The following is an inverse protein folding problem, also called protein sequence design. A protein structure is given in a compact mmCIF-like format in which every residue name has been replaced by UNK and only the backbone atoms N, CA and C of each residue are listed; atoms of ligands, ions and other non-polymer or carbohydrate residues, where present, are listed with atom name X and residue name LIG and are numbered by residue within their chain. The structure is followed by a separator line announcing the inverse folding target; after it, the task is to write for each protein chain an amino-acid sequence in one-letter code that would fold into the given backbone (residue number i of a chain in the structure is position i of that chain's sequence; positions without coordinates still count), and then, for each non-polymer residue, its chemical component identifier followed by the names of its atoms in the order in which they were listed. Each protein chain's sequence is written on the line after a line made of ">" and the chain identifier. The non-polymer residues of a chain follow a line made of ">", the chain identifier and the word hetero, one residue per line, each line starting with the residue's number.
data_IF_130273850871
#
_entry.id   IF_130273850871
#
_cell.length_a   1.000
_cell.length_b   1.000
_cell.length_c   1.000
_cell.angle_alpha   90.00
_cell.angle_beta   90.00
_cell.angle_gamma   90.00
#
_symmetry.space_group_name_H-M   'P 1'
#
loop_
_entity.id
_entity.type
_entity.pdbx_description
1 polymer ?
#
# COMPACT_ATOMS: atom_id res chain seq x y z
N UNK A 1 70.21 -50.77 -30.64
CA UNK A 1 70.16 -51.62 -29.53
C UNK A 1 70.44 -50.41 -28.45
N UNK A 2 69.29 -50.02 -27.84
CA UNK A 2 69.33 -49.23 -26.40
C UNK A 2 69.97 -48.25 -25.92
N UNK A 3 69.13 -46.96 -25.68
CA UNK A 3 69.34 -46.34 -24.47
C UNK A 3 68.42 -45.14 -24.34
N UNK A 4 67.51 -45.04 -23.87
CA UNK A 4 66.39 -43.76 -23.88
C UNK A 4 65.37 -43.62 -22.64
N UNK A 5 66.39 -42.75 -21.49
CA UNK A 5 65.66 -41.76 -20.05
C UNK A 5 64.38 -42.44 -19.43
N UNK A 6 64.99 -43.08 -18.16
CA UNK A 6 64.54 -42.43 -16.71
C UNK A 6 63.74 -41.41 -17.06
N UNK A 7 62.46 -41.84 -16.35
CA UNK A 7 61.79 -41.36 -15.05
C UNK A 7 60.05 -40.16 -15.94
N UNK A 8 59.51 -40.21 -14.43
CA UNK A 8 58.67 -38.90 -13.98
C UNK A 8 57.19 -39.10 -15.13
N UNK A 9 56.40 -39.75 -14.25
CA UNK A 9 55.42 -39.28 -13.56
C UNK A 9 54.58 -40.09 -12.65
N UNK A 10 53.74 -39.91 -11.77
CA UNK A 10 53.41 -40.16 -10.49
C UNK A 10 52.03 -40.19 -10.89
N UNK A 11 51.40 -41.71 -10.15
CA UNK A 11 50.11 -41.96 -10.14
C UNK A 11 49.65 -42.10 -8.80
N UNK A 12 48.13 -41.79 -8.46
CA UNK A 12 47.73 -41.99 -6.87
C UNK A 12 47.88 -40.68 -5.96
N UNK A 13 46.78 -40.39 -5.12
CA UNK A 13 45.53 -40.99 -5.25
C UNK A 13 44.15 -39.59 -4.24
N UNK A 14 43.33 -39.80 -5.41
CA UNK A 14 42.11 -39.59 -4.12
C UNK A 14 41.48 -37.99 -3.46
N UNK A 15 41.36 -37.46 -3.51
CA UNK A 15 40.26 -36.15 -3.10
C UNK A 15 38.92 -36.85 -2.65
N UNK A 16 38.45 -37.18 -1.78
CA UNK A 16 37.22 -37.74 -0.97
C UNK A 16 36.37 -35.92 -0.71
N UNK A 17 35.45 -35.41 -1.90
CA UNK A 17 34.61 -34.67 -1.98
C UNK A 17 33.20 -35.32 -0.74
N UNK A 18 33.45 -34.91 0.01
CA UNK A 18 32.25 -34.89 1.47
C UNK A 18 30.72 -33.94 0.91
N UNK A 19 30.03 -34.95 0.35
CA UNK A 19 28.87 -34.39 0.08
C UNK A 19 27.80 -34.17 0.74
N UNK A 20 28.16 -32.68 0.93
CA UNK A 20 27.03 -32.24 2.05
C UNK A 20 25.23 -31.68 1.22
N UNK A 21 24.72 -32.57 2.10
CA UNK A 21 23.42 -32.43 1.71
C UNK A 21 22.66 -31.24 1.83
N UNK A 22 21.53 -30.73 1.24
CA UNK A 22 21.23 -29.57 1.42
C UNK A 22 19.55 -29.94 2.26
N UNK A 23 19.81 -30.21 3.86
CA UNK A 23 18.37 -30.31 4.63
C UNK A 23 17.36 -29.12 3.89
N UNK A 24 16.32 -29.20 3.16
CA UNK A 24 15.52 -28.37 3.31
C UNK A 24 14.88 -28.04 4.38
N UNK A 25 15.48 -27.03 5.62
CA UNK A 25 14.29 -26.09 6.56
C UNK A 25 13.12 -25.37 6.24
N UNK A 26 11.94 -25.78 6.12
CA UNK A 26 11.07 -25.20 6.12
C UNK A 26 10.59 -24.48 7.40
N UNK A 27 11.16 -23.08 6.97
CA UNK A 27 10.87 -22.19 8.12
C UNK A 27 10.17 -21.09 6.80
N UNK A 28 8.73 -20.75 7.99
CA UNK A 28 7.91 -20.09 7.30
C UNK A 28 8.41 -18.76 7.73
N UNK A 29 8.30 -17.76 6.95
CA UNK A 29 8.82 -16.27 6.38
C UNK A 29 7.54 -15.99 7.55
N UNK A 30 8.07 -15.74 8.89
CA UNK A 30 7.32 -14.43 9.45
C UNK A 30 8.35 -12.90 9.09
N UNK A 31 7.53 -12.55 8.25
CA UNK A 31 8.06 -10.98 8.01
C UNK A 31 8.21 -9.98 9.51
N UNK A 32 8.88 -10.44 10.11
CA UNK A 32 8.64 -8.66 11.45
C UNK A 32 8.68 -7.75 10.15
N UNK A 33 7.78 -7.11 11.05
CA UNK A 33 7.51 -5.79 10.27
C UNK A 33 8.68 -4.77 11.24
N UNK A 34 9.81 -4.19 10.44
CA UNK A 34 10.50 -3.57 10.96
C UNK A 34 9.98 -2.41 11.30
N UNK A 35 10.31 -2.05 12.32
CA UNK A 35 9.89 -0.82 13.01
C UNK A 35 10.21 0.97 12.07
N UNK A 36 9.06 0.84 10.80
CA UNK A 36 9.23 2.08 10.34
C UNK A 36 9.27 3.70 10.61
N UNK A 37 10.20 4.06 9.82
CA UNK A 37 10.65 5.39 10.48
C UNK A 37 9.21 6.63 10.24
N UNK A 38 8.54 6.97 11.44
CA UNK A 38 7.57 7.84 11.13
C UNK A 38 7.29 8.80 10.15
N UNK A 39 6.65 9.14 9.78
CA UNK A 39 7.06 10.21 8.31
C UNK A 39 5.83 11.54 9.04
N UNK A 40 6.15 12.25 8.86
CA UNK A 40 5.46 13.80 9.68
C UNK A 40 4.27 13.83 8.26
N UNK A 41 3.98 13.37 7.63
CA UNK A 41 2.67 13.38 6.63
C UNK A 41 2.06 12.98 6.37
N UNK A 42 1.48 11.87 7.80
CA UNK A 42 0.45 11.27 8.39
C UNK A 42 -1.23 11.95 8.61
N UNK A 43 -0.52 13.61 9.41
CA UNK A 43 -1.22 14.33 9.86
C UNK A 43 -1.97 13.90 11.27
N UNK A 44 -1.54 12.68 11.54
CA UNK A 44 -2.35 12.02 12.72
C UNK A 44 -3.65 11.09 12.34
N UNK A 45 -3.78 10.74 11.05
CA UNK A 45 -4.31 9.35 10.34
C UNK A 45 -3.61 8.19 10.13
N UNK A 46 -2.74 7.70 10.61
CA UNK A 46 -1.59 6.66 10.85
C UNK A 46 -0.32 7.16 10.64
N UNK A 47 0.50 7.13 11.84
CA UNK A 47 1.89 7.45 11.86
C UNK A 47 2.98 6.20 11.27
N UNK A 48 2.31 5.23 10.95
CA UNK A 48 2.72 3.96 10.68
C UNK A 48 2.49 3.59 9.38
N UNK A 49 2.08 4.24 8.71
CA UNK A 49 1.42 4.27 6.94
C UNK A 49 2.37 5.16 6.27
N UNK A 50 2.35 4.56 5.21
CA UNK A 50 3.53 5.40 4.24
C UNK A 50 2.37 6.23 3.48
N UNK A 51 2.90 7.50 3.25
CA UNK A 51 1.78 8.23 2.97
C UNK A 51 2.85 9.02 1.57
N UNK A 52 2.16 9.27 0.21
CA UNK A 52 2.47 10.02 -0.52
C UNK A 52 2.61 11.22 -0.50
N UNK A 53 3.24 11.91 -1.03
CA UNK A 53 3.49 13.67 -0.79
C UNK A 53 2.31 14.46 -1.97
N UNK A 54 2.05 13.94 -3.29
CA UNK A 54 1.43 14.62 -3.90
C UNK A 54 0.92 13.73 -4.59
N UNK A 55 -0.21 14.35 -5.15
CA UNK A 55 -1.18 13.84 -5.94
C UNK A 55 -0.33 13.34 -7.19
N UNK A 56 -0.21 13.55 -7.95
CA UNK A 56 0.97 12.82 -8.81
C UNK A 56 1.78 12.09 -8.72
N UNK A 57 2.45 11.90 -7.78
CA UNK A 57 3.04 10.71 -7.05
C UNK A 57 2.29 9.34 -6.68
N UNK A 58 1.25 10.08 -5.74
CA UNK A 58 0.27 9.05 -5.61
C UNK A 58 -0.11 8.58 -6.90
N UNK A 59 -0.76 8.70 -7.96
CA UNK A 59 -0.77 8.12 -9.46
C UNK A 59 0.04 7.49 -9.70
N UNK A 60 1.16 7.97 -9.55
CA UNK A 60 2.62 6.77 -10.39
C UNK A 60 2.55 5.78 -9.67
N UNK A 61 2.80 6.19 -8.20
CA UNK A 61 2.58 4.72 -7.32
C UNK A 61 1.52 3.81 -7.50
N UNK A 62 0.54 4.40 -7.75
CA UNK A 62 -1.30 3.48 -7.61
C UNK A 62 -0.94 2.79 -9.06
N UNK A 63 -0.31 3.28 -10.06
CA UNK A 63 -0.31 2.47 -11.66
C UNK A 63 1.05 1.66 -11.16
N UNK A 64 2.07 2.35 -11.09
CA UNK A 64 3.19 0.80 -10.94
C UNK A 64 3.18 0.24 -10.27
N UNK A 65 2.19 -0.08 -8.54
CA UNK A 65 2.23 -0.93 -7.62
C UNK A 65 0.76 -1.76 -8.08
N UNK A 66 -0.03 -1.19 -9.09
CA UNK A 66 -1.05 -1.66 -9.14
C UNK A 66 -2.35 -1.71 -7.44
N UNK A 67 -2.40 -0.85 -6.93
CA UNK A 67 -2.75 -0.53 -5.56
C UNK A 67 -3.40 0.20 -6.20
N UNK A 68 -5.18 0.45 -5.50
CA UNK A 68 -5.79 1.88 -6.05
C UNK A 68 -5.33 2.87 -4.79
N UNK A 69 -5.55 3.92 -4.85
CA UNK A 69 -5.07 5.18 -4.19
C UNK A 69 -6.44 5.51 -3.50
N UNK A 70 -6.36 5.97 -2.11
CA UNK A 70 -7.19 6.33 -1.48
C UNK A 70 -6.58 7.80 -0.99
N UNK A 71 -7.63 8.65 -1.23
CA UNK A 71 -7.66 10.39 -0.98
C UNK A 71 -8.28 10.81 0.00
N UNK A 72 -7.39 11.25 1.01
CA UNK A 72 -8.55 11.95 2.32
C UNK A 72 -8.17 13.25 1.85
N UNK A 73 -9.54 13.94 2.05
CA UNK A 73 -8.92 15.63 2.01
C UNK A 73 -9.60 15.89 3.05
N UNK A 74 -9.23 16.63 3.92
CA UNK A 74 -9.68 17.23 5.39
C UNK A 74 -9.02 18.79 5.80
N UNK A 75 -9.79 19.09 6.80
CA UNK A 75 -9.11 20.13 7.29
C UNK A 75 -8.38 20.02 8.80
N UNK A 76 -7.47 20.66 8.89
CA UNK A 76 -6.82 20.49 10.85
C UNK A 76 -7.93 21.12 11.95
N UNK A 77 -8.38 22.49 11.50
CA UNK A 77 -9.82 22.94 12.36
C UNK A 77 -10.81 22.52 11.89
N UNK A 78 -11.21 21.19 11.32
CA UNK A 78 -12.83 21.20 11.13
C UNK A 78 -12.61 19.98 12.37
N UNK A 79 -14.13 20.16 13.38
CA UNK A 79 -14.57 19.30 14.06
C UNK A 79 -14.39 17.69 13.58
N UNK A 80 -15.50 17.82 12.38
CA UNK A 80 -15.58 16.47 11.64
C UNK A 80 -14.37 15.72 11.15
N UNK A 81 -13.57 16.36 10.79
CA UNK A 81 -12.17 16.16 10.08
C UNK A 81 -11.44 15.43 11.07
N UNK A 82 -11.31 15.63 12.34
CA UNK A 82 -11.21 15.69 13.36
C UNK A 82 -11.23 14.27 13.72
N UNK A 83 -12.57 14.22 14.15
CA UNK A 83 -13.19 12.98 14.76
C UNK A 83 -13.12 11.56 13.68
N UNK A 84 -13.79 11.95 12.65
CA UNK A 84 -13.06 10.77 11.59
C UNK A 84 -11.69 10.26 11.53
N UNK A 85 -10.83 11.60 11.90
CA UNK A 85 -9.16 10.86 11.73
C UNK A 85 -9.07 9.75 13.19
N UNK A 86 -9.47 10.27 14.05
CA UNK A 86 -9.41 9.85 15.24
C UNK A 86 -9.62 8.25 15.31
N UNK A 87 -10.70 8.18 14.86
CA UNK A 87 -11.69 6.66 14.46
C UNK A 87 -10.77 5.99 13.35
N UNK A 88 -10.31 6.82 12.39
CA UNK A 88 -9.89 6.03 11.55
C UNK A 88 -8.17 5.35 12.01
N UNK A 89 -7.46 6.51 12.65
CA UNK A 89 -6.38 6.12 13.24
C UNK A 89 -6.36 4.94 14.37
N UNK A 90 -7.63 4.64 14.79
CA UNK A 90 -8.08 3.20 15.73
C UNK A 90 -8.78 2.56 15.43
N UNK A 91 -8.94 1.98 14.24
CA UNK A 91 -9.46 1.01 13.53
C UNK A 91 -8.10 0.49 13.17
N UNK A 92 -8.04 -0.87 13.69
CA UNK A 92 -6.90 -1.59 13.83
C UNK A 92 -7.13 -2.26 11.97
N UNK A 93 -7.75 -2.84 11.54
CA UNK A 93 -8.34 -3.57 10.47
C UNK A 93 -8.48 -2.62 9.20
N UNK A 94 -8.82 -1.35 9.28
CA UNK A 94 -9.12 -0.16 8.21
C UNK A 94 -7.49 0.64 8.20
N UNK A 95 -6.65 0.54 9.14
CA UNK A 95 -4.86 0.47 8.88
C UNK A 95 -4.61 -0.51 8.68
N UNK A 96 -4.60 -1.40 8.96
CA UNK A 96 -3.86 -2.97 8.47
C UNK A 96 -4.62 -3.04 6.37
N UNK A 97 -5.75 -2.93 6.16
CA UNK A 97 -6.16 -2.40 4.89
C UNK A 97 -5.77 -1.19 4.14
N UNK A 98 -5.63 -0.43 4.53
CA UNK A 98 -4.71 0.60 4.59
C UNK A 98 -3.14 0.70 4.23
N UNK A 99 -2.51 -0.30 4.49
CA UNK A 99 -1.11 -0.51 4.95
C UNK A 99 -0.57 -1.52 4.00
N UNK A 100 -1.62 -2.33 3.74
CA UNK A 100 -1.27 -4.02 2.89
C UNK A 100 -1.59 -3.59 1.08
N UNK A 101 -2.74 -2.91 0.80
CA UNK A 101 -3.71 -2.75 -0.71
C UNK A 101 -3.90 -1.96 -0.91
N UNK A 102 -3.65 -0.50 -0.33
CA UNK A 102 -3.90 0.42 -0.85
C UNK A 102 -2.53 1.99 -0.81
N UNK A 103 -2.17 2.91 -2.03
CA UNK A 103 -1.14 4.11 -1.74
C UNK A 103 -2.30 4.79 -0.92
N UNK A 104 -1.89 5.68 -0.37
CA UNK A 104 -2.50 6.89 0.49
C UNK A 104 -2.36 8.07 0.69
N UNK A 105 -2.71 9.47 0.14
CA UNK A 105 -2.35 10.29 0.33
C UNK A 105 -3.89 11.18 1.18
N UNK A 106 -3.12 12.36 2.09
CA UNK A 106 -4.12 13.26 2.66
C UNK A 106 -3.44 14.31 2.08
N UNK A 107 -4.80 15.67 2.35
CA UNK A 107 -4.49 17.31 1.68
C UNK A 107 -5.18 17.77 2.10
N UNK A 108 -4.57 18.75 2.76
CA UNK A 108 -4.97 19.85 3.62
C UNK A 108 -5.47 21.11 2.78
N UNK A 109 -5.83 20.76 1.11
CA UNK A 109 -6.58 21.42 0.54
C UNK A 109 -7.01 20.48 -0.74
N UNK A 110 -7.29 21.41 -1.57
CA UNK A 110 -8.30 21.09 -3.04
C UNK A 110 -7.25 20.62 -3.90
N UNK A 111 -7.54 20.13 -4.71
CA UNK A 111 -6.68 19.53 -5.76
C UNK A 111 -6.95 20.31 -7.45
N UNK A 112 -6.35 20.12 -8.02
CA UNK A 112 -6.79 21.05 -9.53
C UNK A 112 -7.72 20.11 -10.31
N UNK A 113 -8.09 18.69 -10.00
CA UNK A 113 -8.75 17.52 -10.38
C UNK A 113 -9.91 17.70 -10.13
N UNK A 114 -10.99 17.94 -11.09
CA UNK A 114 -12.34 18.13 -10.68
C UNK A 114 -12.91 17.02 -10.56
N UNK A 115 -12.46 15.73 -10.84
CA UNK A 115 -12.91 14.06 -10.54
C UNK A 115 -12.84 13.89 -8.44
N UNK A 116 -12.39 14.52 -8.46
CA UNK A 116 -12.06 14.64 -6.78
C UNK A 116 -13.15 15.47 -5.82
N UNK A 117 -13.94 16.12 -6.54
CA UNK A 117 -14.86 17.24 -6.05
C UNK A 117 -16.40 16.80 -7.16
N UNK A 118 -16.94 16.00 -6.96
CA UNK A 118 -17.96 15.87 -8.06
C UNK A 118 -19.07 16.09 -7.02
N UNK A 119 -19.28 15.80 -6.03
CA UNK A 119 -20.41 16.93 -5.44
C UNK A 119 -20.22 18.14 -4.62
N UNK A 120 -18.97 18.91 -4.67
CA UNK A 120 -18.15 19.77 -3.96
C UNK A 120 -17.32 19.64 -3.01
N UNK A 121 -17.28 20.56 -2.69
CA UNK A 121 -15.62 20.85 -1.53
C UNK A 121 -15.52 20.89 -0.52
N UNK A 122 -16.64 19.93 -0.07
CA UNK A 122 -16.71 19.70 1.98
C UNK A 122 -15.63 19.03 2.39
N UNK A 123 -15.63 18.85 3.68
CA UNK A 123 -14.38 18.06 4.52
C UNK A 123 -15.30 17.63 5.79
N UNK A 124 -15.00 16.34 6.11
CA UNK A 124 -13.70 15.52 5.26
C UNK A 124 -14.42 14.74 4.35
N UNK A 125 -13.38 14.40 3.08
CA UNK A 125 -14.00 13.56 1.96
C UNK A 125 -12.73 12.49 1.98
N UNK A 126 -13.31 10.98 1.35
CA UNK A 126 -12.50 10.02 1.23
C UNK A 126 -13.13 9.66 -0.10
N UNK A 127 -11.76 9.23 -1.15
CA UNK A 127 -12.25 8.99 -2.67
C UNK A 127 -11.43 7.92 -2.67
N UNK A 128 -11.70 7.09 -3.96
CA UNK A 128 -10.86 5.89 -4.17
C UNK A 128 -10.38 6.45 -5.47
N UNK A 129 -9.15 6.23 -6.36
CA UNK A 129 -8.45 5.97 -7.80
C UNK A 129 -8.45 4.76 -8.06
N UNK A 130 -8.62 4.03 -8.96
CA UNK A 130 -8.46 2.95 -9.53
C UNK A 130 -7.03 3.14 -10.52
N UNK A 131 -6.05 2.14 -10.25
CA UNK A 131 -4.43 2.37 -11.09
C UNK A 131 -4.86 2.74 -12.52
N UNK A 132 -6.15 2.26 -13.28
CA UNK A 132 -6.31 2.93 -14.46
C UNK A 132 -6.58 4.55 -14.28
N UNK A 133 -6.43 5.16 -13.24
CA UNK A 133 -6.34 6.66 -12.87
C UNK A 133 -7.94 7.13 -12.76
N UNK A 134 -8.87 6.06 -12.88
CA UNK A 134 -10.44 6.32 -13.03
C UNK A 134 -10.47 6.65 -11.60
N UNK A 135 -11.21 7.77 -11.24
CA UNK A 135 -11.75 7.88 -9.68
C UNK A 135 -12.99 7.06 -9.83
N UNK A 136 -13.09 6.38 -8.56
CA UNK A 136 -14.64 5.38 -8.22
C UNK A 136 -15.63 6.21 -8.00
N UNK A 137 -16.34 6.91 -8.62
CA UNK A 137 -17.42 7.53 -8.00
C UNK A 137 -18.58 6.24 -8.16
N UNK A 138 -18.59 5.08 -8.15
CA UNK A 138 -19.97 4.21 -7.61
C UNK A 138 -19.36 3.71 -6.43
N UNK A 139 -18.15 4.18 -5.39
CA UNK A 139 -17.72 4.42 -3.89
C UNK A 139 -18.52 5.67 -3.17
N UNK A 140 -19.52 5.35 -2.74
CA UNK A 140 -20.24 6.49 -2.02
C UNK A 140 -20.59 6.15 -0.55
N UNK A 141 -20.22 6.51 0.74
CA UNK A 141 -20.99 6.94 1.94
C UNK A 141 -22.34 7.07 2.19
N UNK A 142 -22.90 7.53 2.88
CA UNK A 142 -24.17 7.13 3.55
C UNK A 142 -25.26 8.36 3.25
N UNK A 143 -24.83 9.68 3.01
CA UNK A 143 -25.08 10.67 2.98
C UNK A 143 -24.91 11.16 1.32
N UNK A 144 -26.66 11.21 0.83
CA UNK A 144 -27.09 11.39 -0.86
C UNK A 144 -26.59 13.03 -1.08
N UNK A 145 -26.63 13.89 0.06
CA UNK A 145 -26.16 14.98 -0.18
C UNK A 145 -24.66 15.26 -0.31
N UNK A 146 -23.74 14.45 0.25
CA UNK A 146 -22.53 14.34 0.85
C UNK A 146 -21.68 12.77 0.39
N UNK A 147 -21.73 12.47 -0.66
CA UNK A 147 -21.31 11.19 -1.13
C UNK A 147 -20.18 10.88 -0.60
N UNK A 148 -19.11 11.18 -0.63
CA UNK A 148 -17.85 10.76 0.10
C UNK A 148 -17.40 11.47 1.34
N UNK A 149 -18.32 11.83 2.21
CA UNK A 149 -18.10 12.42 3.16
C UNK A 149 -18.51 10.65 4.64
N UNK A 150 -17.75 10.66 5.40
CA UNK A 150 -17.84 9.70 6.54
C UNK A 150 -18.10 10.11 7.87
N UNK A 151 -18.61 9.70 8.36
CA UNK A 151 -18.54 10.37 10.25
C UNK A 151 -17.96 8.53 10.99
N UNK A 152 -17.24 8.75 12.15
CA UNK A 152 -16.79 7.99 12.94
C UNK A 152 -17.91 6.74 13.20
N UNK A 153 -19.33 7.08 13.11
CA UNK A 153 -20.27 6.01 13.06
C UNK A 153 -20.20 4.79 11.66
N UNK A 154 -19.34 5.64 10.90
CA UNK A 154 -19.22 4.79 9.26
C UNK A 154 -18.68 4.20 9.05
N UNK A 155 -17.68 4.02 10.15
CA UNK A 155 -16.42 2.97 9.89
C UNK A 155 -16.44 1.47 8.91
N UNK A 156 -17.00 0.77 9.90
CA UNK A 156 -17.38 0.06 8.99
C UNK A 156 -18.23 -0.18 7.55
N UNK A 157 -18.81 0.85 7.03
CA UNK A 157 -18.91 1.07 5.85
C UNK A 157 -17.68 1.60 5.14
N UNK A 158 -16.63 2.46 5.65
CA UNK A 158 -15.21 2.82 5.52
C UNK A 158 -15.09 1.68 4.91
N UNK A 159 -14.81 0.86 5.68
CA UNK A 159 -13.78 -0.59 5.82
C UNK A 159 -14.47 -1.53 4.55
N UNK A 160 -15.92 -1.61 4.27
CA UNK A 160 -16.58 -2.12 3.49
C UNK A 160 -16.18 -1.72 2.11
N UNK A 161 -16.55 -0.66 1.69
CA UNK A 161 -16.18 0.52 0.89
C UNK A 161 -14.56 0.59 -0.14
N UNK A 162 -13.98 0.04 0.98
CA UNK A 162 -12.26 0.16 0.79
C UNK A 162 -11.99 -1.36 0.59
N UNK A 163 -12.16 -2.40 1.07
CA UNK A 163 -12.93 -3.70 0.26
C UNK A 163 -13.93 -3.78 -1.45
N UNK A 164 -14.56 -3.20 -1.40
CA UNK A 164 -14.45 -2.88 -2.57
C UNK A 164 -14.42 -1.93 -3.50
N UNK A 165 -13.15 -0.87 -3.34
CA UNK A 165 -12.12 -0.28 -4.33
C UNK A 165 -10.63 -1.07 -4.51
N UNK A 166 -10.51 -2.14 -3.58
CA UNK A 166 -9.65 -3.20 -3.55
C UNK A 166 -9.57 -4.22 -5.04
N UNK A 167 -10.90 -4.20 -5.38
CA UNK A 167 -11.34 -5.15 -6.44
C UNK A 167 -11.27 -3.78 -7.92
N UNK A 168 -10.69 -4.07 -8.47
CA UNK A 168 -9.98 -3.03 -9.47
C UNK A 168 -11.46 -3.23 -10.50
N UNK A 169 -11.11 -1.98 -11.47
CA UNK A 169 -11.81 -2.10 -12.60
C UNK A 169 -11.23 -3.11 -13.76
N UNK A 170 -12.29 -3.77 -14.40
CA UNK A 170 -12.18 -4.54 -15.35
C UNK A 170 -11.70 -3.50 -16.38
N UNK A 171 -10.55 -3.90 -17.35
CA UNK A 171 -9.82 -3.86 -18.81
C UNK A 171 -10.66 -4.50 -19.23
N UNK A 172 -11.45 -3.30 -20.29
CA UNK A 172 -12.42 -3.75 -21.17
C UNK A 172 -11.20 -4.71 -22.38
N UNK A 173 -10.92 -5.82 -22.62
CA UNK A 173 -10.10 -7.01 -23.37
C UNK A 173 -10.97 -6.81 -24.64
#
# INVERSE_FOLDING_TARGET
>A
MIKGLVSVLLALVVVTSTMGKPEKSSDKTAVKKEKRIPQTLSRGWGDQLIWAQTYEEALFLARSQNKPLMVILHLEECPHSQALKKAFAEDKEIQKIADEDFILLNLVYETTDKHLSPDGQYVPRIIFVDPSMTVRADITGRYSNRMYAYEPADMKLLQNNMLRAKKLLKTEL
#
